data_IF_041193814604
#
_entry.id   IF_041193814604
#
_cell.length_a   1.000
_cell.length_b   1.000
_cell.length_c   1.000
_cell.angle_alpha   90.00
_cell.angle_beta   90.00
_cell.angle_gamma   90.00
#
_symmetry.space_group_name_H-M   'P 1'
#
loop_
_entity.id
_entity.type
_entity.pdbx_description
1 polymer ?
#
# COMPACT_ATOMS: atom_id res chain seq x y z
N UNK A 1 11.95 -12.35 -12.16
CA UNK A 1 10.64 -12.53 -11.51
C UNK A 1 9.52 -11.13 -11.03
N UNK A 2 8.24 -11.45 -11.40
CA UNK A 2 7.24 -10.78 -11.32
C UNK A 2 6.99 -10.12 -9.59
N UNK A 3 6.88 -9.42 -9.24
CA UNK A 3 6.51 -8.25 -7.96
C UNK A 3 5.23 -8.54 -7.79
N UNK A 4 4.27 -9.36 -6.51
CA UNK A 4 2.98 -8.94 -6.43
C UNK A 4 2.77 -7.44 -6.74
N UNK A 5 1.63 -7.22 -6.78
CA UNK A 5 1.22 -6.05 -6.79
C UNK A 5 1.18 -5.10 -5.79
N UNK A 6 0.57 -5.69 -4.66
CA UNK A 6 0.79 -5.12 -3.05
C UNK A 6 2.01 -6.81 -2.46
N UNK A 7 2.24 -5.91 -1.37
CA UNK A 7 2.86 -6.81 -0.25
C UNK A 7 2.69 -6.13 1.26
N UNK A 8 2.65 -6.95 2.34
CA UNK A 8 2.61 -6.30 3.41
C UNK A 8 4.18 -6.50 4.28
N UNK A 9 4.60 -5.18 4.62
CA UNK A 9 5.83 -5.23 5.21
C UNK A 9 5.43 -4.98 6.63
N UNK A 10 6.27 -5.60 7.46
CA UNK A 10 6.39 -5.83 9.06
C UNK A 10 7.83 -5.37 9.27
N UNK A 11 8.40 -4.29 10.44
CA UNK A 11 9.35 -3.68 10.65
C UNK A 11 9.20 -3.39 12.40
N UNK A 12 10.30 -4.04 13.12
CA UNK A 12 10.53 -4.36 14.50
C UNK A 12 10.50 -2.84 15.02
N UNK A 13 10.79 -1.85 14.93
CA UNK A 13 10.73 -0.70 15.09
C UNK A 13 9.86 0.59 14.88
N UNK A 14 8.70 0.18 14.02
CA UNK A 14 7.65 0.04 14.03
C UNK A 14 6.63 -1.06 14.51
N UNK A 15 5.86 -1.38 15.26
CA UNK A 15 5.26 -2.73 15.85
C UNK A 15 4.00 -2.22 15.82
N UNK A 16 3.20 -0.70 16.00
CA UNK A 16 2.33 -0.51 15.45
C UNK A 16 1.83 -0.55 14.17
N UNK A 17 2.57 -0.51 12.79
CA UNK A 17 2.68 0.45 12.05
C UNK A 17 1.86 -0.86 10.83
N UNK A 18 1.61 -0.55 9.77
CA UNK A 18 0.41 -1.55 8.93
C UNK A 18 1.31 -0.90 7.53
N UNK A 19 2.57 -1.15 7.47
CA UNK A 19 2.78 -1.17 5.65
C UNK A 19 2.36 -1.98 4.92
N UNK A 20 1.64 -1.12 3.73
CA UNK A 20 1.33 -2.00 2.51
C UNK A 20 2.15 -1.07 1.22
N UNK A 21 2.66 -2.14 0.48
CA UNK A 21 3.61 -1.66 -0.53
C UNK A 21 2.72 -1.90 -1.86
N UNK A 22 2.31 -0.93 -2.55
CA UNK A 22 2.42 -0.93 -4.04
C UNK A 22 3.07 -0.86 -5.10
N UNK A 23 3.74 -2.20 -5.56
CA UNK A 23 4.78 -2.18 -6.65
C UNK A 23 4.63 -1.88 -8.03
N UNK A 24 3.66 -1.50 -8.70
CA UNK A 24 3.21 -1.10 -9.79
C UNK A 24 2.87 0.37 -9.71
N UNK A 25 2.91 1.13 -10.81
CA UNK A 25 2.99 2.54 -11.38
C UNK A 25 1.20 2.83 -11.10
N UNK A 26 1.20 3.96 -9.94
CA UNK A 26 1.99 4.70 -9.08
C UNK A 26 2.67 3.72 -7.81
N UNK A 27 4.25 3.80 -8.19
CA UNK A 27 4.52 3.29 -6.85
C UNK A 27 4.90 4.01 -5.35
N UNK A 28 4.06 3.50 -4.20
CA UNK A 28 4.29 3.49 -3.08
C UNK A 28 4.71 2.72 -1.84
N UNK A 29 4.60 3.05 -0.75
CA UNK A 29 4.50 2.57 0.23
C UNK A 29 3.11 3.34 1.53
N UNK A 30 2.13 2.71 2.00
CA UNK A 30 1.38 3.53 3.04
C UNK A 30 1.44 2.84 4.20
N UNK A 31 1.47 3.76 5.70
CA UNK A 31 1.26 3.11 7.02
C UNK A 31 -0.52 2.84 6.86
N UNK A 32 -0.77 1.96 6.88
CA UNK A 32 -2.67 2.27 7.08
C UNK A 32 -3.08 2.50 8.74
N UNK A 33 -1.55 2.68 9.71
CA UNK A 33 -2.39 2.59 10.99
C UNK A 33 -2.48 4.39 11.01
N UNK A 34 -1.57 4.96 10.41
CA UNK A 34 -1.45 6.75 10.39
C UNK A 34 -2.28 7.47 9.12
N UNK A 35 -2.56 6.82 8.03
CA UNK A 35 -2.58 6.68 7.10
C UNK A 35 -2.13 7.92 5.88
N UNK A 36 -0.60 7.23 6.31
CA UNK A 36 1.07 7.83 5.73
C UNK A 36 1.39 8.02 4.16
N UNK A 37 1.02 8.38 3.18
CA UNK A 37 1.79 7.69 2.19
C UNK A 37 2.83 8.49 1.54
N UNK A 38 3.73 7.39 1.05
CA UNK A 38 4.84 8.25 0.58
C UNK A 38 5.22 7.39 -1.17
N UNK A 39 4.89 7.99 -1.77
CA UNK A 39 5.63 7.74 -3.34
C UNK A 39 7.03 7.38 -3.37
N UNK A 40 7.65 6.63 -4.02
CA UNK A 40 8.63 6.25 -4.44
C UNK A 40 9.23 7.18 -5.96
N UNK A 41 8.62 7.43 -6.55
CA UNK A 41 8.90 8.42 -7.62
C UNK A 41 8.20 10.02 -7.26
N UNK A 42 8.72 10.61 -8.45
CA UNK A 42 8.57 12.17 -8.65
C UNK A 42 7.57 12.13 -9.90
N UNK A 43 6.51 12.56 -8.85
CA UNK A 43 4.64 12.59 -9.26
C UNK A 43 5.66 14.52 -10.39
N UNK A 44 4.97 14.43 -11.10
CA UNK A 44 5.20 15.85 -12.55
C UNK A 44 3.78 15.91 -12.42
N UNK A 45 3.49 17.86 -12.43
CA UNK A 45 2.26 18.59 -12.32
C UNK A 45 1.19 17.74 -13.08
N UNK A 46 1.87 17.44 -14.52
CA UNK A 46 1.04 17.15 -15.79
C UNK A 46 0.18 15.78 -15.56
N UNK A 47 0.97 14.94 -14.37
CA UNK A 47 -0.17 13.72 -13.64
C UNK A 47 -0.97 13.66 -12.51
N UNK A 48 -0.66 14.51 -12.26
CA UNK A 48 -1.01 15.07 -10.48
C UNK A 48 -2.38 14.75 -10.20
N UNK A 49 -3.49 15.32 -11.58
CA UNK A 49 -5.02 14.94 -11.38
C UNK A 49 -4.91 13.71 -11.60
N UNK A 50 -4.24 13.23 -12.98
CA UNK A 50 -4.49 11.29 -13.37
C UNK A 50 -4.31 10.80 -12.24
N UNK A 51 -3.51 10.73 -11.63
CA UNK A 51 -2.99 9.97 -10.23
C UNK A 51 -3.77 10.23 -8.86
N UNK A 52 -4.28 11.39 -8.89
CA UNK A 52 -4.94 11.52 -7.99
C UNK A 52 -6.17 10.50 -7.70
N UNK A 53 -7.14 10.56 -8.45
CA UNK A 53 -8.18 9.06 -8.56
C UNK A 53 -7.39 7.97 -8.68
N UNK A 54 -6.58 7.85 -9.31
CA UNK A 54 -6.27 6.19 -9.03
C UNK A 54 -5.54 5.93 -7.90
N UNK A 55 -4.40 6.93 -7.30
CA UNK A 55 -4.19 6.49 -6.17
C UNK A 55 -5.36 6.44 -5.12
N UNK A 56 -6.51 7.66 -5.12
CA UNK A 56 -7.45 6.78 -3.90
C UNK A 56 -8.07 5.71 -4.54
N UNK A 57 -8.14 5.10 -5.16
CA UNK A 57 -8.49 3.89 -5.51
C UNK A 57 -7.66 2.82 -5.04
N UNK A 58 -6.15 2.83 -4.95
CA UNK A 58 -5.56 2.33 -4.78
C UNK A 58 -4.96 2.04 -3.23
N UNK A 59 -5.32 3.11 -2.33
CA UNK A 59 -5.42 3.10 -1.53
C UNK A 59 -6.25 2.18 -0.82
N UNK A 60 -7.97 2.25 -1.04
CA UNK A 60 -8.91 1.72 -1.24
C UNK A 60 -8.66 0.04 -0.92
N UNK A 61 -8.12 -0.12 -2.00
CA UNK A 61 -7.22 -1.68 -2.56
C UNK A 61 -6.24 -2.31 -1.39
N UNK A 62 -5.36 -0.94 -1.45
CA UNK A 62 -4.54 -1.64 -0.19
C UNK A 62 -4.84 -2.04 1.46
N UNK A 63 -6.03 -1.11 1.56
CA UNK A 63 -6.80 -1.84 2.44
C UNK A 63 -7.59 -2.86 2.88
N UNK A 64 -7.69 -3.14 1.57
CA UNK A 64 -8.61 -4.18 1.12
C UNK A 64 -7.77 -5.66 1.46
N UNK A 65 -6.53 -5.63 0.49
CA UNK A 65 -5.50 -6.42 0.52
C UNK A 65 -5.54 -6.55 2.14
N UNK A 66 -4.90 -5.96 2.58
CA UNK A 66 -4.81 -5.83 4.74
C UNK A 66 -5.53 -6.70 5.02
N UNK A 67 -6.83 -6.58 5.00
CA UNK A 67 -8.07 -7.31 5.72
C UNK A 67 -7.95 -9.00 4.84
N UNK A 68 -7.53 -8.90 3.26
CA UNK A 68 -7.64 -10.49 3.06
C UNK A 68 -6.53 -11.24 3.73
N UNK A 69 -5.73 -10.66 3.87
CA UNK A 69 -4.12 -11.28 4.64
C UNK A 69 -4.44 -11.66 5.77
N UNK A 70 -4.98 -10.61 6.90
CA UNK A 70 -4.85 -10.54 8.08
C UNK A 70 -6.75 -12.11 8.25
N UNK A 71 -7.52 -12.09 7.42
CA UNK A 71 -8.25 -13.03 7.29
C UNK A 71 -8.20 -14.20 7.23
N UNK A 72 -6.92 -14.45 6.13
CA UNK A 72 -5.96 -15.62 6.29
C UNK A 72 -5.01 -16.27 7.04
N UNK A 73 -4.58 -15.51 7.85
CA UNK A 73 -4.04 -15.66 8.87
C UNK A 73 -5.06 -16.19 9.88
N UNK A 74 -5.55 -15.65 10.31
CA UNK A 74 -7.02 -15.95 11.62
C UNK A 74 -7.31 -17.08 11.00
N UNK A 75 -7.73 -17.62 9.88
CA UNK A 75 -8.05 -19.16 9.60
C UNK A 75 -7.28 -20.12 9.12
N UNK A 76 -6.06 -19.77 9.40
CA UNK A 76 -4.70 -20.73 9.42
C UNK A 76 -4.41 -21.42 10.82
N UNK A 77 -5.21 -20.59 11.78
CA UNK A 77 -5.19 -21.11 13.10
C UNK A 77 -6.00 -21.79 14.11
#
# INVERSE_FOLDING_TARGET
>A
MKLPRFLLGDNTDFPESIFVIHTEYPRFIIDLSTDDLQFWEAIHQSEEDDLKEETENLIKEASAFYDQEVERYTQED
#
